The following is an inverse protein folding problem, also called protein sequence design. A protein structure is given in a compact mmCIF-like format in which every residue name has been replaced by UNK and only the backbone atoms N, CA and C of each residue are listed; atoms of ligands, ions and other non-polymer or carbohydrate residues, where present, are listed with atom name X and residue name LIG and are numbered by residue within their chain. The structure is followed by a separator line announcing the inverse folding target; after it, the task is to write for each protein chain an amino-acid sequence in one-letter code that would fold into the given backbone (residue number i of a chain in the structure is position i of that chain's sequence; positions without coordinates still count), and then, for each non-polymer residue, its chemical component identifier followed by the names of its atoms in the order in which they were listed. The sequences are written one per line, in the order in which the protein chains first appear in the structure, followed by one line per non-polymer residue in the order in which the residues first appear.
data_IF_083124012488
#
_entry.id   IF_083124012488
#
_cell.length_a   1.000
_cell.length_b   1.000
_cell.length_c   1.000
_cell.angle_alpha   90.00
_cell.angle_beta   90.00
_cell.angle_gamma   90.00
#
_symmetry.space_group_name_H-M   'P 1'
#
loop_
_entity.id
_entity.type
_entity.pdbx_description
1 polymer ?
#
# COMPACT_ATOMS: atom_id res chain seq x y z
N UNK A 1 1.66 43.65 12.61
CA UNK A 1 0.78 42.79 13.40
C UNK A 1 0.08 42.35 13.29
N UNK A 2 -1.33 43.06 12.54
CA UNK A 2 -2.69 42.27 12.47
C UNK A 2 -2.69 41.59 10.98
N UNK A 3 -1.72 42.54 10.02
CA UNK A 3 -1.69 41.39 9.06
C UNK A 3 -0.99 40.42 8.83
N UNK A 4 0.24 40.40 9.53
CA UNK A 4 0.51 39.58 9.89
C UNK A 4 -0.06 37.85 10.07
N UNK A 5 -0.65 38.20 11.29
CA UNK A 5 -2.06 37.61 11.91
C UNK A 5 -2.99 37.27 10.77
N UNK A 6 -3.78 38.24 10.24
CA UNK A 6 -4.85 37.35 9.15
C UNK A 6 -4.23 36.79 7.65
N UNK A 7 -2.86 36.86 7.40
CA UNK A 7 -2.08 36.23 6.81
C UNK A 7 -2.00 34.92 7.53
N UNK A 8 -1.53 34.81 8.70
CA UNK A 8 -1.17 33.14 8.84
C UNK A 8 -2.33 32.63 9.24
N UNK A 9 -3.75 33.42 9.63
CA UNK A 9 -4.82 32.62 10.30
C UNK A 9 -5.64 32.53 8.94
N UNK A 10 -5.07 33.23 7.85
CA UNK A 10 -5.64 32.39 6.31
C UNK A 10 -4.34 31.16 5.92
N UNK A 11 -3.99 31.45 5.80
CA UNK A 11 -3.10 30.10 5.55
C UNK A 11 -3.36 28.72 6.45
N UNK A 12 -3.63 28.88 8.04
CA UNK A 12 -3.90 27.57 8.63
C UNK A 12 -5.27 27.49 7.93
N UNK A 13 -6.33 27.84 7.45
CA UNK A 13 -7.95 27.93 7.16
C UNK A 13 -7.44 27.06 6.15
N UNK A 14 -6.73 27.54 5.07
CA UNK A 14 -6.50 26.89 3.77
C UNK A 14 -5.85 25.44 4.21
N UNK A 15 -4.61 25.56 5.20
CA UNK A 15 -4.10 23.78 5.32
C UNK A 15 -4.84 22.62 6.15
N UNK A 16 -6.32 23.46 6.85
CA UNK A 16 -7.36 22.40 7.83
C UNK A 16 -8.45 22.31 6.46
N UNK A 17 -8.03 23.42 5.61
CA UNK A 17 -9.40 22.83 4.26
C UNK A 17 -8.40 21.93 3.88
N UNK A 18 -7.18 21.86 2.88
CA UNK A 18 -6.94 20.66 2.38
C UNK A 18 -6.66 19.57 3.34
N UNK A 19 -6.36 19.66 4.37
CA UNK A 19 -6.60 18.25 5.01
C UNK A 19 -7.70 17.48 5.14
N UNK A 20 -9.07 18.80 5.34
CA UNK A 20 -10.35 17.74 5.46
C UNK A 20 -11.14 17.48 4.20
N UNK A 21 -10.57 18.01 3.06
CA UNK A 21 -10.76 17.12 1.39
C UNK A 21 -10.34 15.83 1.72
N UNK A 22 -8.48 16.03 1.65
CA UNK A 22 -8.01 14.56 1.83
C UNK A 22 -8.82 13.82 2.78
N UNK A 23 -9.22 13.83 3.91
CA UNK A 23 -9.76 12.92 4.79
C UNK A 23 -10.96 12.10 4.20
N UNK A 24 -11.77 13.36 3.61
CA UNK A 24 -13.24 13.02 3.10
C UNK A 24 -13.19 11.98 1.75
N UNK A 25 -11.96 12.33 0.87
CA UNK A 25 -11.78 11.35 -0.16
C UNK A 25 -11.31 10.42 0.32
N UNK A 26 -10.54 9.94 1.46
CA UNK A 26 -10.08 8.80 1.30
C UNK A 26 -11.45 8.10 2.88
N UNK A 27 -12.17 8.78 3.19
CA UNK A 27 -12.74 8.16 4.16
C UNK A 27 -14.24 7.70 2.94
N UNK A 28 -14.53 8.37 2.08
CA UNK A 28 -15.71 8.00 0.62
C UNK A 28 -15.10 6.97 -0.18
N UNK A 29 -13.73 6.67 -0.32
CA UNK A 29 -13.57 5.18 -0.47
C UNK A 29 -13.56 3.91 -0.08
N UNK A 30 -14.43 2.89 -1.09
CA UNK A 30 -14.72 1.38 -0.74
C UNK A 30 -13.29 1.09 -0.09
N UNK A 31 -13.44 -0.41 0.61
CA UNK A 31 -12.13 -0.92 0.75
C UNK A 31 -11.91 -1.60 -0.03
N UNK A 32 -12.91 -2.52 -0.82
CA UNK A 32 -13.05 -2.96 -2.02
C UNK A 32 -12.12 -3.08 -3.02
N UNK A 33 -12.72 -1.55 -4.33
CA UNK A 33 -11.96 -1.07 -4.38
C UNK A 33 -10.38 -0.76 -4.41
N UNK A 34 -10.21 -0.33 -3.42
CA UNK A 34 -8.71 -0.63 -3.12
C UNK A 34 -7.42 -1.75 -2.72
N UNK A 35 -9.01 -2.85 -2.33
CA UNK A 35 -7.77 -4.27 -2.80
C UNK A 35 -7.73 -4.68 -3.86
N UNK A 36 -8.98 -4.36 -5.24
CA UNK A 36 -8.94 -4.66 -6.32
C UNK A 36 -7.52 -4.18 -7.20
N UNK A 37 -7.54 -3.20 -6.55
CA UNK A 37 -6.74 -1.58 -7.42
C UNK A 37 -5.51 -2.52 -7.02
N UNK A 38 -5.01 -2.39 -5.49
CA UNK A 38 -3.41 -2.94 -5.21
C UNK A 38 -3.03 -4.74 -5.62
N UNK A 39 -4.06 -5.20 -5.77
CA UNK A 39 -4.09 -6.94 -6.11
C UNK A 39 -3.86 -6.75 -7.62
N UNK A 40 -4.44 -5.86 -8.52
CA UNK A 40 -4.35 -5.75 -10.37
C UNK A 40 -2.67 -4.94 -10.16
N UNK A 41 -2.33 -4.01 -9.31
CA UNK A 41 -1.19 -3.40 -9.46
C UNK A 41 0.24 -4.15 -9.53
N UNK A 42 0.22 -4.66 -8.39
CA UNK A 42 0.83 -6.08 -7.77
C UNK A 42 0.78 -7.14 -8.80
N UNK A 43 -0.50 -7.95 -9.45
CA UNK A 43 0.09 -8.69 -10.53
C UNK A 43 0.61 -7.74 -11.93
N UNK A 44 0.29 -7.17 -12.22
CA UNK A 44 0.60 -6.40 -13.32
C UNK A 44 2.53 -6.27 -12.76
N UNK A 45 2.68 -5.79 -11.96
CA UNK A 45 4.31 -5.32 -11.69
C UNK A 45 5.14 -6.83 -11.61
N UNK A 46 4.62 -7.86 -11.40
CA UNK A 46 5.32 -9.12 -10.77
C UNK A 46 4.78 -10.11 -11.32
N UNK A 47 3.68 -10.27 -11.83
CA UNK A 47 3.42 -11.69 -12.36
C UNK A 47 1.91 -12.39 -11.73
N UNK A 48 2.47 -12.37 -10.37
CA UNK A 48 1.95 -12.87 -9.18
C UNK A 48 0.82 -12.76 -8.53
N UNK A 49 0.41 -12.91 -8.34
CA UNK A 49 -1.25 -12.68 -7.25
C UNK A 49 -0.45 -12.49 -6.00
N UNK A 50 -1.20 -10.93 -5.60
CA UNK A 50 -1.27 -11.43 -4.01
C UNK A 50 -2.50 -11.15 -3.46
N UNK A 51 -2.77 -11.60 -2.74
CA UNK A 51 -4.37 -11.98 -2.03
C UNK A 51 -4.48 -11.62 -0.37
N UNK A 52 -5.48 -10.27 -0.43
CA UNK A 52 -5.69 -10.09 0.73
C UNK A 52 -7.18 -10.73 1.82
N UNK A 53 -6.84 -11.67 1.98
CA UNK A 53 -7.47 -12.75 3.22
C UNK A 53 -9.00 -11.84 4.09
N UNK A 54 -8.07 -11.44 5.00
CA UNK A 54 -8.51 -10.62 5.90
C UNK A 54 -8.90 -9.58 5.22
N UNK A 55 -9.50 -8.43 6.48
CA UNK A 55 -10.37 -6.94 6.48
C UNK A 55 -8.98 -6.24 5.92
N UNK A 56 -9.43 -5.38 5.04
CA UNK A 56 -8.60 -4.22 4.42
C UNK A 56 -8.99 -2.82 5.34
N UNK A 57 -8.42 -2.42 6.19
CA UNK A 57 -8.63 -0.97 6.41
C UNK A 57 -8.14 0.26 6.48
N UNK A 58 -8.25 1.14 6.38
CA UNK A 58 -7.86 2.48 5.93
C UNK A 58 -8.16 3.50 7.11
N UNK A 59 -6.87 3.41 8.31
CA UNK A 59 -6.98 4.33 9.46
C UNK A 59 -6.69 5.87 8.72
N UNK A 60 -7.30 6.75 9.08
CA UNK A 60 -7.44 8.03 8.65
C UNK A 60 -6.89 9.36 9.82
N UNK A 61 -5.67 9.54 9.35
CA UNK A 61 -5.11 10.62 10.15
C UNK A 61 -3.95 11.37 9.34
N UNK A 62 -3.29 12.04 10.17
CA UNK A 62 -2.34 13.15 9.61
C UNK A 62 -1.07 12.31 8.99
N UNK A 63 -0.96 10.76 9.03
CA UNK A 63 -0.26 9.95 8.10
C UNK A 63 -1.45 8.99 7.80
N UNK A 64 -2.28 8.50 6.96
CA UNK A 64 -2.97 7.87 6.28
C UNK A 64 -2.29 6.48 6.53
N UNK A 65 -2.91 5.64 7.06
CA UNK A 65 -2.30 4.51 6.68
C UNK A 65 -3.04 3.35 5.87
N UNK A 66 -3.06 2.10 5.22
CA UNK A 66 -3.96 1.01 4.69
C UNK A 66 -3.33 -0.07 5.63
N UNK A 67 -4.17 -0.78 6.09
CA UNK A 67 -3.70 -2.00 7.37
C UNK A 67 -4.37 -3.06 6.12
N UNK A 68 -3.95 -3.80 6.35
CA UNK A 68 -4.47 -5.61 5.52
C UNK A 68 -3.80 -6.78 6.52
N UNK A 69 -4.89 -7.39 6.53
CA UNK A 69 -5.07 -8.40 7.22
C UNK A 69 -4.98 -9.80 6.35
N UNK A 70 -4.15 -11.01 6.97
CA UNK A 70 -4.21 -12.02 5.92
C UNK A 70 -3.21 -12.04 4.51
N UNK A 71 -2.27 -11.41 4.87
CA UNK A 71 -1.88 -11.30 3.23
C UNK A 71 -1.15 -12.10 2.49
N UNK A 72 -1.18 -12.63 1.30
CA UNK A 72 -0.05 -14.00 0.71
C UNK A 72 0.18 -13.26 -0.10
N UNK A 73 1.44 -13.60 -0.85
CA UNK A 73 2.00 -13.34 -2.13
C UNK A 73 2.48 -14.27 -2.93
N UNK A 74 1.89 -14.80 -4.03
CA UNK A 74 1.90 -16.04 -4.64
C UNK A 74 3.66 -16.30 -4.90
N UNK A 75 4.19 -17.68 -4.84
CA UNK A 75 5.12 -18.41 -5.06
C UNK A 75 5.26 -18.01 -6.77
N UNK A 76 6.80 -18.86 -7.37
CA UNK A 76 6.96 -19.06 -8.31
C UNK A 76 6.61 -20.40 -8.91
N UNK A 77 6.00 -20.76 -9.62
CA UNK A 77 5.46 -21.47 -10.57
C UNK A 77 5.92 -23.28 -10.21
N UNK A 78 7.44 -22.90 -10.60
CA UNK A 78 8.25 -23.98 -9.74
C UNK A 78 8.36 -24.58 -8.37
N UNK A 79 8.38 -23.80 -7.27
CA UNK A 79 8.43 -23.67 -6.28
C UNK A 79 7.94 -24.69 -5.42
N UNK A 80 8.42 -25.23 -4.31
CA UNK A 80 7.35 -26.35 -3.98
C UNK A 80 6.09 -25.54 -2.16
N UNK A 81 6.51 -24.33 -2.37
CA UNK A 81 5.62 -23.64 -1.48
C UNK A 81 4.48 -22.81 -2.29
N UNK A 82 3.22 -23.30 -1.86
CA UNK A 82 2.00 -22.21 -2.66
C UNK A 82 2.39 -20.71 -2.31
N UNK A 83 2.83 -20.39 -1.42
CA UNK A 83 3.02 -18.77 -1.20
C UNK A 83 4.84 -18.53 -0.95
N UNK A 84 5.23 -17.38 -1.51
CA UNK A 84 6.47 -16.85 -1.36
C UNK A 84 6.10 -16.08 0.06
N UNK A 85 5.33 -15.52 -0.08
CA UNK A 85 5.41 -14.69 1.85
C UNK A 85 4.01 -14.54 2.04
N UNK A 86 3.94 -14.92 3.17
CA UNK A 86 2.59 -14.53 4.08
C UNK A 86 2.75 -13.47 5.72
N UNK A 87 1.72 -12.86 5.65
CA UNK A 87 2.11 -12.50 6.99
C UNK A 87 -0.03 -12.03 7.43
N UNK A 88 0.55 -12.22 8.76
CA UNK A 88 -0.87 -12.12 9.68
C UNK A 88 -1.25 -10.44 9.48
N UNK A 89 -0.29 -9.25 9.20
CA UNK A 89 -0.71 -8.50 9.10
C UNK A 89 0.14 -7.54 8.28
N UNK A 90 -0.48 -6.32 7.01
CA UNK A 90 0.79 -5.46 6.59
C UNK A 90 0.16 -3.92 7.24
N UNK A 91 1.14 -3.35 7.48
CA UNK A 91 0.55 -1.90 7.41
C UNK A 91 1.32 -1.08 6.57
N UNK A 92 0.74 -0.11 5.52
CA UNK A 92 1.24 0.39 4.86
C UNK A 92 0.99 2.06 5.12
N UNK A 93 1.41 2.74 5.97
CA UNK A 93 1.77 4.06 5.82
C UNK A 93 1.81 5.27 4.37
N UNK A 94 0.97 6.02 3.89
CA UNK A 94 1.06 7.27 2.89
C UNK A 94 1.33 8.49 3.17
N UNK A 95 1.82 9.05 2.07
CA UNK A 95 1.93 10.74 2.57
C UNK A 95 0.81 11.00 2.24
N UNK A 96 0.62 12.10 2.36
CA UNK A 96 -1.81 12.62 2.23
C UNK A 96 -1.04 14.07 1.07
N UNK A 97 0.07 14.53 1.02
CA UNK A 97 -0.29 15.45 0.01
C UNK A 97 -0.15 15.12 -1.72
N UNK A 98 0.66 13.70 -1.55
CA UNK A 98 0.53 12.70 -3.24
C UNK A 98 -0.80 11.90 -3.04
N UNK A 99 -1.30 11.63 -2.05
CA UNK A 99 -2.41 10.84 -2.06
C UNK A 99 -3.46 11.85 -2.36
N UNK A 100 -3.40 13.25 -2.29
CA UNK A 100 -4.88 13.74 -2.91
C UNK A 100 -4.79 14.01 -4.58
N UNK A 101 -3.36 14.42 -5.05
CA UNK A 101 -2.94 14.37 -6.02
C UNK A 101 -2.99 12.93 -7.02
N UNK A 102 -3.32 11.73 -6.73
CA UNK A 102 -3.52 10.48 -7.34
C UNK A 102 -2.13 9.92 -7.29
N UNK A 103 -1.67 10.32 -6.51
CA UNK A 103 -0.30 9.50 -6.33
C UNK A 103 -0.22 8.79 -5.08
N UNK A 104 0.71 7.16 -5.31
CA UNK A 104 0.39 6.58 -3.78
C UNK A 104 2.05 7.02 -3.48
N UNK A 105 2.07 7.40 -2.32
CA UNK A 105 3.91 7.25 -1.82
C UNK A 105 3.84 6.77 -0.43
N UNK A 106 4.33 5.55 -0.42
CA UNK A 106 4.60 4.92 1.20
C UNK A 106 5.76 6.04 2.10
N UNK A 107 5.51 5.54 3.53
CA UNK A 107 6.13 6.64 4.38
C UNK A 107 7.15 5.39 5.07
N UNK A 108 5.97 4.28 5.34
CA UNK A 108 6.31 3.07 5.75
C UNK A 108 5.76 2.12 6.02
N UNK A 109 6.43 1.17 6.19
CA UNK A 109 5.63 -0.39 6.00
C UNK A 109 6.17 -1.55 7.08
N UNK A 110 5.25 -1.71 7.91
CA UNK A 110 5.12 -2.54 8.64
C UNK A 110 4.63 -4.37 8.04
N UNK A 111 5.36 -5.14 8.82
CA UNK A 111 4.96 -6.36 8.66
C UNK A 111 4.94 -6.73 9.68
N UNK A 112 3.93 -7.70 10.24
CA UNK A 112 3.18 -8.30 11.64
C UNK A 112 3.16 -9.90 10.60
N UNK A 113 4.32 -11.25 11.74
CA UNK A 113 4.51 -12.24 11.90
C UNK A 113 4.41 -12.92 10.31
N UNK A 114 5.72 -11.77 9.83
CA UNK A 114 5.92 -12.12 8.21
C UNK A 114 6.39 -13.67 8.45
N UNK A 115 5.90 -14.79 7.44
CA UNK A 115 6.65 -16.03 6.74
C UNK A 115 7.34 -15.92 5.06
N UNK A 116 8.58 -15.87 5.13
CA UNK A 116 8.67 -15.82 3.64
C UNK A 116 10.24 -17.02 3.51
N UNK A 117 9.25 -17.76 2.31
CA UNK A 117 9.92 -18.79 1.84
C UNK A 117 10.61 -18.69 0.35
N UNK A 118 11.67 -18.75 1.22
CA UNK A 118 13.04 -18.27 -0.15
C UNK A 118 13.33 -19.68 -0.94
N UNK A 119 13.55 -19.91 -2.08
CA UNK A 119 13.84 -21.51 -2.91
C UNK A 119 14.48 -21.03 -3.85
N UNK A 120 15.44 -22.03 -4.33
CA UNK A 120 16.16 -21.56 -5.98
C UNK A 120 15.80 -22.34 -6.58
N UNK A 121 15.77 -22.66 -7.98
CA UNK A 121 15.51 -23.78 -8.79
C UNK A 121 16.79 -24.30 -9.12
N UNK A 122 16.74 -25.81 -9.53
CA UNK A 122 18.37 -26.32 -10.51
C UNK A 122 18.72 -25.49 -10.92
N UNK A 123 18.28 -24.26 -12.11
CA UNK A 123 19.28 -23.55 -12.63
C UNK A 123 19.86 -21.85 -11.55
N UNK A 124 19.48 -22.16 -10.50
CA UNK A 124 20.23 -21.21 -9.27
C UNK A 124 19.23 -19.90 -9.58
N UNK A 125 17.76 -19.85 -10.24
CA UNK A 125 17.32 -18.49 -10.39
C UNK A 125 16.10 -18.94 -9.10
N UNK A 126 16.26 -17.47 -8.38
CA UNK A 126 15.67 -17.59 -7.02
C UNK A 126 14.13 -17.34 -7.24
N UNK A 127 12.68 -17.81 -6.21
CA UNK A 127 11.52 -17.60 -6.38
C UNK A 127 10.91 -15.67 -6.00
N UNK A 128 11.90 -14.99 -5.52
CA UNK A 128 12.26 -13.71 -5.69
C UNK A 128 12.48 -12.55 -6.88
N UNK A 129 12.82 -13.48 -8.14
CA UNK A 129 12.76 -13.09 -8.93
C UNK A 129 11.77 -12.63 -9.76
N UNK A 130 11.02 -11.86 -10.38
CA UNK A 130 9.46 -12.42 -11.21
C UNK A 130 10.03 -11.86 -12.36
N UNK A 131 9.24 -12.71 -13.01
CA UNK A 131 8.89 -12.39 -14.84
C UNK A 131 8.00 -10.93 -14.89
N UNK A 132 8.73 -9.79 -15.12
CA UNK A 132 8.06 -8.67 -14.70
C UNK A 132 7.72 -8.36 -16.08
N UNK A 133 6.30 -8.32 -15.92
CA UNK A 133 5.80 -7.65 -17.32
C UNK A 133 6.36 -6.08 -18.37
N UNK A 134 6.81 -5.67 -17.79
CA UNK A 134 7.45 -4.41 -18.08
C UNK A 134 8.69 -4.23 -18.93
N UNK A 135 8.89 -5.73 -19.50
CA UNK A 135 9.85 -5.92 -20.30
C UNK A 135 11.37 -5.62 -19.76
N UNK A 136 11.50 -6.13 -18.73
CA UNK A 136 13.17 -6.22 -18.28
C UNK A 136 13.99 -7.15 -18.20
#
# INVERSE_FOLDING_TARGET
MKTAIRIFAGIIVIVVAIVAAGVAILAATDPADIRDFLTAQVKDATGRELSINGELDLEISLVPSLVMHDVTFANAKWASAPHLLSLKKLEAGLELLPLMQGDIRLTQIVLIEPNIQLETNAKGLGNWVFENTTGK
#
